data_IF_948348176692
#
_entry.id   IF_948348176692
#
_cell.length_a   1.000
_cell.length_b   1.000
_cell.length_c   1.000
_cell.angle_alpha   90.00
_cell.angle_beta   90.00
_cell.angle_gamma   90.00
#
_symmetry.space_group_name_H-M   'P 1'
#
loop_
_entity.id
_entity.type
_entity.pdbx_description
1 polymer ?
#
# COMPACT_ATOMS: atom_id res chain seq x y z
N UNK A 1 33.80 -54.06 -67.54
CA UNK A 1 32.45 -53.68 -68.21
C UNK A 1 31.88 -52.13 -67.75
N UNK A 2 31.66 -51.33 -68.71
CA UNK A 2 31.68 -50.18 -68.66
C UNK A 2 29.81 -50.24 -68.71
N UNK A 3 29.39 -49.77 -67.53
CA UNK A 3 27.77 -49.37 -67.23
C UNK A 3 27.67 -48.22 -67.79
N UNK A 4 26.43 -48.27 -69.09
CA UNK A 4 26.02 -47.18 -69.56
C UNK A 4 24.69 -46.90 -68.96
N UNK A 5 24.70 -45.67 -67.96
CA UNK A 5 23.73 -45.38 -67.47
C UNK A 5 22.28 -44.57 -68.50
N UNK A 6 21.09 -45.21 -68.72
CA UNK A 6 20.28 -44.34 -69.58
C UNK A 6 19.24 -43.17 -68.93
N UNK A 7 19.79 -41.84 -69.47
CA UNK A 7 19.23 -40.70 -69.40
C UNK A 7 17.49 -40.69 -69.17
N UNK A 8 16.94 -40.22 -67.89
CA UNK A 8 15.66 -40.72 -68.20
C UNK A 8 15.46 -38.90 -67.81
N UNK A 9 15.08 -38.38 -68.95
CA UNK A 9 14.28 -36.92 -68.72
C UNK A 9 12.93 -36.63 -69.11
N UNK A 10 12.46 -36.64 -67.53
CA UNK A 10 11.18 -36.13 -67.57
C UNK A 10 10.92 -34.59 -67.00
N UNK A 11 10.39 -34.45 -68.28
CA UNK A 11 10.18 -33.05 -68.67
C UNK A 11 8.94 -32.30 -67.91
N UNK A 12 9.43 -31.44 -66.67
CA UNK A 12 8.19 -30.90 -65.85
C UNK A 12 7.33 -29.76 -66.91
N UNK A 13 5.95 -31.02 -66.45
CA UNK A 13 4.84 -30.08 -67.13
C UNK A 13 5.00 -29.26 -66.12
N UNK A 14 4.57 -27.47 -66.05
CA UNK A 14 4.35 -26.36 -64.78
C UNK A 14 2.55 -26.21 -65.37
N UNK A 15 1.74 -26.34 -65.02
CA UNK A 15 0.92 -25.96 -64.79
C UNK A 15 0.52 -24.66 -65.30
N UNK A 16 -0.48 -24.17 -66.14
CA UNK A 16 -0.34 -22.49 -66.49
C UNK A 16 -1.62 -21.95 -64.96
N UNK A 17 -0.37 -21.05 -64.54
CA UNK A 17 -1.55 -19.81 -63.33
C UNK A 17 -3.00 -19.61 -63.53
N UNK A 18 -3.61 -19.00 -64.51
CA UNK A 18 -4.24 -18.67 -65.03
C UNK A 18 -5.43 -19.48 -64.43
N UNK A 19 -5.57 -20.35 -63.78
CA UNK A 19 -6.80 -21.44 -63.90
C UNK A 19 -7.10 -21.72 -62.44
N UNK A 20 -6.39 -20.95 -60.92
CA UNK A 20 -6.73 -20.89 -59.76
C UNK A 20 -7.06 -19.72 -59.41
N UNK A 21 -8.37 -19.49 -59.59
CA UNK A 21 -8.31 -17.98 -58.51
C UNK A 21 -9.46 -17.35 -59.04
N UNK A 22 -10.99 -18.53 -58.95
CA UNK A 22 -12.09 -18.17 -58.94
C UNK A 22 -12.98 -18.49 -57.89
N UNK A 23 -13.03 -17.74 -57.20
CA UNK A 23 -14.26 -18.28 -55.55
C UNK A 23 -13.78 -18.93 -54.95
N UNK A 24 -14.23 -18.85 -53.34
CA UNK A 24 -15.18 -17.78 -52.86
C UNK A 24 -14.56 -17.72 -51.57
N UNK A 25 -13.16 -16.82 -50.76
CA UNK A 25 -13.38 -16.63 -49.34
C UNK A 25 -13.35 -15.04 -49.53
N UNK A 26 -14.04 -14.08 -49.41
CA UNK A 26 -14.82 -12.64 -49.20
C UNK A 26 -15.72 -12.65 -47.65
N UNK A 27 -15.90 -13.78 -47.51
CA UNK A 27 -16.94 -14.30 -46.25
C UNK A 27 -16.51 -14.00 -45.24
N UNK A 28 -15.09 -13.75 -44.28
CA UNK A 28 -15.32 -13.07 -43.32
C UNK A 28 -14.61 -11.65 -42.90
N UNK A 29 -15.14 -10.61 -43.67
CA UNK A 29 -14.70 -9.35 -43.18
C UNK A 29 -15.18 -8.99 -41.88
N UNK A 30 -15.17 -9.41 -40.71
CA UNK A 30 -14.87 -9.15 -39.51
C UNK A 30 -14.88 -7.58 -39.68
N UNK A 31 -16.14 -6.25 -39.89
CA UNK A 31 -15.87 -4.67 -39.67
C UNK A 31 -16.01 -4.16 -39.01
N UNK A 32 -15.02 -4.52 -38.11
CA UNK A 32 -15.09 -3.69 -36.63
C UNK A 32 -15.59 -1.90 -36.52
N UNK A 33 -16.80 -2.03 -36.29
CA UNK A 33 -17.29 -0.72 -36.32
C UNK A 33 -17.09 -0.25 -34.64
N UNK A 34 -16.75 0.76 -34.81
CA UNK A 34 -16.43 1.80 -33.46
C UNK A 34 -17.35 1.32 -32.37
N UNK A 35 -18.73 1.23 -33.15
CA UNK A 35 -19.94 1.16 -32.21
C UNK A 35 -19.48 -0.79 -31.55
N UNK A 36 -18.68 -1.34 -32.44
CA UNK A 36 -18.57 -2.52 -31.34
C UNK A 36 -17.82 -2.41 -30.64
N UNK A 37 -16.21 -1.87 -30.34
CA UNK A 37 -15.48 -1.41 -29.85
C UNK A 37 -16.05 -0.28 -28.41
N UNK A 38 -16.89 0.46 -28.63
CA UNK A 38 -17.51 0.94 -27.50
C UNK A 38 -18.37 0.43 -26.61
N UNK A 39 -19.31 -0.91 -27.79
CA UNK A 39 -19.94 -1.69 -26.92
C UNK A 39 -19.19 -2.40 -26.01
N UNK A 40 -17.82 -3.06 -26.72
CA UNK A 40 -17.43 -4.11 -25.26
C UNK A 40 -16.71 -3.22 -24.35
N UNK A 41 -15.99 -1.89 -24.89
CA UNK A 41 -15.65 -1.05 -23.57
C UNK A 41 -16.56 -0.94 -22.71
N UNK A 42 -17.24 -0.40 -23.00
CA UNK A 42 -19.26 -0.08 -22.36
C UNK A 42 -19.54 -0.78 -21.37
N UNK A 43 -19.32 -2.73 -21.98
CA UNK A 43 -19.64 -3.60 -21.08
C UNK A 43 -18.60 -3.96 -20.47
N UNK A 44 -17.46 -3.88 -20.45
CA UNK A 44 -16.34 -3.91 -19.39
C UNK A 44 -16.07 -2.89 -18.21
N UNK A 45 -16.62 -1.50 -18.86
CA UNK A 45 -16.56 -1.07 -17.41
C UNK A 45 -18.03 -1.34 -16.85
N UNK A 46 -19.02 -1.78 -17.75
CA UNK A 46 -20.19 -1.18 -16.63
C UNK A 46 -19.95 -2.92 -15.54
N UNK A 47 -19.46 -4.07 -16.25
CA UNK A 47 -19.06 -5.18 -15.64
C UNK A 47 -18.11 -4.84 -14.32
N UNK A 48 -16.85 -4.05 -14.65
CA UNK A 48 -16.52 -3.79 -13.66
C UNK A 48 -16.85 -2.86 -12.23
N UNK A 49 -18.12 -2.36 -12.58
CA UNK A 49 -18.53 -1.18 -11.71
C UNK A 49 -19.91 -2.19 -10.91
N UNK A 50 -20.11 -3.45 -11.22
CA UNK A 50 -21.10 -4.28 -11.36
C UNK A 50 -20.49 -5.48 -10.10
N UNK A 51 -18.91 -5.68 -10.42
CA UNK A 51 -18.44 -6.54 -9.87
C UNK A 51 -17.64 -5.52 -8.45
N UNK A 52 -17.31 -4.41 -8.69
CA UNK A 52 -16.77 -3.68 -7.22
C UNK A 52 -18.34 -3.37 -6.54
N UNK A 53 -19.48 -3.43 -7.04
CA UNK A 53 -20.98 -3.34 -6.45
C UNK A 53 -21.01 -4.36 -5.44
N UNK A 54 -20.75 -5.59 -5.89
CA UNK A 54 -21.16 -7.09 -5.61
C UNK A 54 -19.77 -7.05 -4.37
N UNK A 55 -18.75 -6.76 -4.47
CA UNK A 55 -17.79 -7.12 -3.57
C UNK A 55 -17.25 -6.12 -2.61
N UNK A 56 -17.84 -4.49 -2.79
CA UNK A 56 -17.49 -3.60 -1.86
C UNK A 56 -18.74 -3.31 -1.65
N UNK A 57 -20.11 -2.89 -1.98
CA UNK A 57 -21.04 -2.23 -2.16
C UNK A 57 -21.15 -0.95 -2.29
N UNK A 58 -19.64 -0.36 -3.09
CA UNK A 58 -19.52 0.51 -3.30
C UNK A 58 -19.22 0.89 -5.17
N UNK A 59 -20.02 2.03 -5.71
CA UNK A 59 -19.76 1.80 -7.29
C UNK A 59 -17.67 2.23 -7.85
N UNK A 60 -17.74 3.05 -7.11
CA UNK A 60 -16.36 3.95 -7.47
C UNK A 60 -15.32 3.30 -6.70
N UNK A 61 -15.30 2.40 -5.68
CA UNK A 61 -13.87 1.32 -5.01
C UNK A 61 -13.62 2.89 -3.94
N UNK A 62 -13.98 3.65 -3.61
CA UNK A 62 -13.53 4.86 -2.86
C UNK A 62 -12.29 5.20 -3.13
N UNK A 63 -11.75 4.66 -4.37
CA UNK A 63 -10.47 4.53 -4.06
C UNK A 63 -9.74 5.92 -4.88
N UNK A 64 -10.24 7.08 -4.81
CA UNK A 64 -9.76 8.66 -4.82
C UNK A 64 -10.21 9.66 -3.97
N UNK A 65 -11.73 9.15 -2.97
CA UNK A 65 -12.04 10.21 -2.38
C UNK A 65 -12.17 9.94 -0.83
N UNK A 66 -11.06 9.02 -0.42
CA UNK A 66 -10.87 9.18 0.94
C UNK A 66 -9.31 9.66 1.10
N UNK A 67 -9.25 11.39 0.25
CA UNK A 67 -8.12 11.48 1.36
C UNK A 67 -8.90 12.27 2.68
N UNK A 68 -8.89 11.59 3.94
CA UNK A 68 -9.53 11.92 4.68
C UNK A 68 -8.38 13.58 4.72
N UNK A 69 -8.82 14.61 5.31
CA UNK A 69 -8.08 15.97 5.30
C UNK A 69 -7.02 15.76 5.77
N UNK A 70 -6.09 16.14 5.57
CA UNK A 70 -5.09 16.25 6.80
C UNK A 70 -5.15 16.83 8.06
N UNK A 71 -6.02 18.37 8.33
CA UNK A 71 -7.00 18.71 9.51
C UNK A 71 -7.83 17.27 10.01
N UNK A 72 -8.40 16.59 9.43
CA UNK A 72 -9.16 15.87 9.64
C UNK A 72 -8.31 15.09 10.97
N UNK A 73 -6.87 14.78 10.04
CA UNK A 73 -6.00 13.95 10.96
C UNK A 73 -5.27 14.15 12.14
N UNK A 74 -5.19 15.75 12.02
CA UNK A 74 -4.57 16.09 13.66
C UNK A 74 -5.77 16.81 14.37
N UNK A 75 -6.93 16.48 14.03
CA UNK A 75 -8.35 17.00 15.27
C UNK A 75 -8.04 16.02 16.42
N UNK A 76 -7.76 16.54 17.12
CA UNK A 76 -7.75 15.80 18.95
C UNK A 76 -8.79 15.58 19.16
N UNK A 77 -8.95 14.23 19.31
CA UNK A 77 -10.03 13.11 19.80
C UNK A 77 -10.32 13.55 21.04
N UNK A 78 -11.70 13.32 21.54
CA UNK A 78 -12.78 13.89 22.42
C UNK A 78 -12.11 13.51 23.57
N UNK A 79 -11.72 12.44 23.68
CA UNK A 79 -11.12 12.00 25.21
C UNK A 79 -10.20 13.21 25.57
N UNK A 80 -9.32 13.91 24.68
CA UNK A 80 -8.62 15.38 25.25
C UNK A 80 -9.43 16.40 25.68
N UNK A 81 -10.57 16.30 25.77
CA UNK A 81 -11.45 17.29 25.55
C UNK A 81 -11.17 17.76 27.05
N UNK A 82 -11.09 19.27 27.05
CA UNK A 82 -11.29 19.85 28.88
C UNK A 82 -9.62 19.76 29.52
N UNK A 83 -8.69 19.06 28.48
CA UNK A 83 -7.33 19.00 29.16
C UNK A 83 -6.33 19.76 28.26
N UNK A 84 -5.28 20.65 29.41
CA UNK A 84 -4.66 21.52 29.06
C UNK A 84 -3.30 20.70 27.94
N UNK A 85 -3.18 20.50 27.04
CA UNK A 85 -2.20 20.49 26.20
C UNK A 85 -0.80 21.10 25.73
N UNK A 86 0.34 20.52 26.02
CA UNK A 86 0.68 19.63 25.82
C UNK A 86 0.88 19.01 27.01
N UNK A 87 0.34 17.66 27.51
CA UNK A 87 0.65 16.98 28.67
C UNK A 87 2.12 16.34 29.06
N UNK A 88 2.38 16.20 30.21
CA UNK A 88 3.90 15.42 30.61
C UNK A 88 3.66 14.29 31.45
N UNK A 89 3.95 12.98 30.39
CA UNK A 89 3.89 11.72 30.57
C UNK A 89 4.98 10.97 31.27
N UNK A 90 4.85 10.23 32.49
CA UNK A 90 6.09 9.51 32.81
C UNK A 90 5.58 8.12 31.89
N UNK A 91 7.13 6.95 31.83
CA UNK A 91 6.87 6.43 31.32
C UNK A 91 5.90 5.12 31.59
N UNK A 92 5.68 5.37 33.21
CA UNK A 92 4.99 4.52 33.27
C UNK A 92 3.15 4.52 33.49
N UNK A 93 3.31 5.79 33.11
CA UNK A 93 1.91 6.53 32.34
C UNK A 93 1.75 6.05 31.31
N UNK A 94 2.66 6.22 30.36
CA UNK A 94 2.51 5.85 29.04
C UNK A 94 1.82 4.44 28.99
N UNK A 95 2.44 4.09 29.48
CA UNK A 95 2.52 2.28 29.51
C UNK A 95 0.97 1.97 29.75
N UNK A 96 -0.14 2.76 30.44
CA UNK A 96 -1.26 1.88 30.45
C UNK A 96 -2.20 2.39 29.32
N UNK A 97 -1.36 3.66 28.25
CA UNK A 97 -2.26 3.85 27.00
C UNK A 97 -1.36 2.72 25.71
N UNK A 98 -1.37 1.49 26.09
CA UNK A 98 -0.90 0.32 25.51
C UNK A 98 -2.14 0.03 24.18
N UNK A 99 -3.38 -0.06 24.64
CA UNK A 99 -4.59 -0.21 23.96
C UNK A 99 -5.30 -1.66 24.51
N UNK A 100 -4.94 -1.48 25.33
CA UNK A 100 -5.51 -2.94 26.15
C UNK A 100 -6.87 -2.92 26.72
N UNK A 101 -6.93 -1.50 27.20
CA UNK A 101 -8.10 -1.04 27.60
C UNK A 101 -8.65 -0.50 26.46
N UNK A 102 -9.89 -0.99 26.04
CA UNK A 102 -10.71 0.17 24.74
C UNK A 102 -11.24 1.77 24.95
N UNK A 103 -11.14 1.87 26.41
CA UNK A 103 -11.71 2.62 26.97
C UNK A 103 -10.87 3.88 26.94
N UNK A 104 -9.39 3.53 26.75
CA UNK A 104 -8.23 4.28 27.01
C UNK A 104 -7.79 4.54 25.67
N UNK A 105 -7.06 6.07 25.39
CA UNK A 105 -6.85 5.95 24.01
C UNK A 105 -5.67 5.32 23.71
N UNK A 106 -4.95 4.57 22.37
CA UNK A 106 -3.33 3.95 22.27
C UNK A 106 -2.33 5.33 22.05
N UNK A 107 -1.50 5.43 22.75
CA UNK A 107 -0.18 6.68 22.77
C UNK A 107 1.13 5.90 22.21
N UNK A 108 1.59 6.82 21.48
CA UNK A 108 3.00 6.22 20.86
C UNK A 108 4.11 7.52 21.03
N UNK A 109 5.48 7.11 21.55
CA UNK A 109 6.27 8.08 21.85
C UNK A 109 7.20 7.88 20.97
N UNK A 110 7.90 9.23 19.72
CA UNK A 110 9.27 9.23 19.25
C UNK A 110 9.86 10.31 19.45
N UNK A 111 11.19 10.91 19.73
CA UNK A 111 11.83 11.42 20.56
C UNK A 111 11.56 12.20 21.75
N UNK A 112 10.55 10.94 22.66
CA UNK A 112 9.91 11.59 23.38
C UNK A 112 8.66 12.61 23.48
N UNK A 113 8.03 12.58 22.32
CA UNK A 113 7.25 13.36 21.71
C UNK A 113 5.77 12.10 21.72
N UNK A 114 4.68 12.78 22.21
CA UNK A 114 3.85 11.76 22.46
C UNK A 114 2.98 11.97 21.58
N UNK A 115 2.25 11.29 20.89
CA UNK A 115 1.13 11.29 19.78
C UNK A 115 0.19 10.09 19.67
N UNK A 116 -1.01 10.54 19.46
CA UNK A 116 -2.36 9.87 19.73
C UNK A 116 -2.31 8.98 18.31
N UNK A 117 -2.42 7.91 18.56
CA UNK A 117 -2.25 6.89 17.40
C UNK A 117 -3.82 6.17 17.65
N UNK A 118 -4.94 6.16 18.22
CA UNK A 118 -6.15 5.17 18.07
C UNK A 118 -6.84 4.95 17.28
N UNK A 119 -6.80 5.84 16.11
CA UNK A 119 -7.37 6.09 15.11
C UNK A 119 -7.03 4.80 14.29
N UNK A 120 -5.77 4.40 14.53
CA UNK A 120 -5.11 2.81 13.76
C UNK A 120 -5.10 1.87 15.10
N UNK A 121 -6.02 1.80 16.34
CA UNK A 121 -5.93 0.76 16.89
C UNK A 121 -5.46 -0.55 16.79
N UNK A 122 -6.69 -0.53 15.29
CA UNK A 122 -6.32 -2.06 14.39
C UNK A 122 -4.52 -2.78 14.49
N UNK A 123 -3.96 -1.41 14.02
CA UNK A 123 -2.41 -1.50 14.00
C UNK A 123 -1.10 -1.38 15.08
N UNK A 124 -1.81 -0.49 15.93
CA UNK A 124 -1.11 -0.16 17.40
C UNK A 124 -1.57 -1.28 18.64
N UNK A 125 -2.85 -1.36 18.43
CA UNK A 125 -3.42 -2.15 19.71
C UNK A 125 -2.92 -3.27 20.45
N UNK A 126 -3.60 -4.20 21.01
CA UNK A 126 -2.72 -5.18 21.31
C UNK A 126 -2.51 -6.10 20.13
N UNK A 127 -3.35 -6.28 18.93
CA UNK A 127 -3.16 -7.77 18.14
C UNK A 127 -2.72 -6.43 16.93
N UNK A 128 -2.18 -5.42 16.61
CA UNK A 128 -1.95 -5.06 15.56
C UNK A 128 -0.17 -5.46 15.71
N UNK A 129 0.22 -5.57 14.26
CA UNK A 129 1.67 -5.81 14.36
C UNK A 129 2.67 -4.71 14.56
N UNK A 130 1.99 -3.66 15.23
CA UNK A 130 2.99 -2.52 15.64
C UNK A 130 2.50 -2.21 17.08
N UNK A 131 1.82 -3.49 17.79
CA UNK A 131 1.55 -3.33 19.10
C UNK A 131 2.56 -2.91 20.45
N UNK A 132 3.88 -3.26 19.59
CA UNK A 132 4.90 -3.20 21.09
C UNK A 132 5.40 -1.66 20.70
N UNK A 133 5.43 -0.66 19.86
CA UNK A 133 5.44 0.64 20.03
C UNK A 133 4.10 1.25 21.08
N UNK A 134 3.04 0.70 21.32
CA UNK A 134 2.35 1.76 22.36
C UNK A 134 2.05 1.62 23.42
N UNK A 135 1.85 2.76 23.77
CA UNK A 135 2.32 2.99 25.37
C UNK A 135 4.02 3.08 26.09
N UNK A 136 4.63 3.35 24.89
CA UNK A 136 6.39 3.43 25.23
C UNK A 136 6.58 4.14 24.17
N UNK A 137 8.31 4.65 24.28
CA UNK A 137 9.47 5.25 23.94
C UNK A 137 9.77 4.46 23.40
N UNK A 138 9.96 3.99 21.82
CA UNK A 138 10.88 3.05 20.75
C UNK A 138 11.39 3.73 19.61
N UNK A 139 11.84 5.18 20.05
CA UNK A 139 12.82 5.67 18.99
C UNK A 139 13.69 5.31 18.57
N UNK A 140 14.34 4.74 18.99
CA UNK A 140 15.70 3.57 18.61
C UNK A 140 15.39 2.25 17.19
N UNK A 141 14.01 1.97 17.29
CA UNK A 141 13.13 1.31 16.86
C UNK A 141 13.18 2.07 15.27
N UNK A 142 12.82 3.05 15.15
CA UNK A 142 12.53 3.56 13.90
C UNK A 142 14.28 4.52 13.18
N UNK A 143 15.13 3.91 13.72
CA UNK A 143 16.45 4.06 12.91
C UNK A 143 16.38 3.63 12.19
N UNK A 144 16.12 1.77 12.61
CA UNK A 144 16.08 0.82 11.14
C UNK A 144 15.40 1.17 9.51
N UNK A 145 15.87 0.62 9.01
CA UNK A 145 15.94 0.83 7.70
C UNK A 145 14.24 -0.16 7.44
N UNK A 146 13.50 0.70 6.50
CA UNK A 146 11.63 -0.36 6.72
C UNK A 146 11.92 -1.72 6.19
N UNK A 147 12.50 -2.22 5.36
CA UNK A 147 12.79 -3.39 5.03
C UNK A 147 13.09 -4.46 6.26
N UNK A 148 14.45 -3.97 6.93
CA UNK A 148 14.57 -4.79 8.43
C UNK A 148 13.61 -5.16 9.23
N UNK A 149 13.86 -6.24 9.72
CA UNK A 149 12.49 -6.47 10.54
C UNK A 149 13.24 -6.44 12.48
N UNK A 150 14.32 -5.78 12.05
CA UNK A 150 15.29 -5.41 13.47
C UNK A 150 14.82 -4.33 14.21
N UNK A 151 13.87 -3.46 13.80
CA UNK A 151 12.97 -2.30 14.71
C UNK A 151 12.35 -3.00 15.15
N UNK A 152 11.32 -4.24 15.12
CA UNK A 152 10.87 -4.67 15.29
C UNK A 152 10.91 -6.17 16.91
N UNK A 153 12.33 -6.37 16.31
CA UNK A 153 12.32 -7.36 17.36
C UNK A 153 13.52 -6.75 18.56
N UNK A 154 14.18 -5.71 18.41
CA UNK A 154 15.00 -5.17 19.02
C UNK A 154 13.97 -4.67 20.36
N UNK A 155 14.54 -4.56 21.42
CA UNK A 155 13.90 -3.89 22.87
C UNK A 155 13.50 -2.20 22.75
N UNK A 156 12.26 -2.24 22.99
CA UNK A 156 12.39 -0.71 22.41
C UNK A 156 13.01 0.46 23.74
N UNK A 157 13.43 1.62 23.33
CA UNK A 157 15.01 2.44 23.94
C UNK A 157 14.08 4.19 23.20
N UNK A 158 14.04 4.89 24.39
CA UNK A 158 14.04 6.24 23.92
C UNK A 158 15.90 6.34 23.49
N UNK A 159 16.44 5.96 23.77
CA UNK A 159 18.66 5.99 23.50
C UNK A 159 18.88 6.16 22.12
N UNK A 160 18.89 7.03 21.57
CA UNK A 160 19.64 7.65 20.59
C UNK A 160 20.90 7.41 20.45
N UNK A 161 21.79 7.66 21.61
CA UNK A 161 23.02 7.63 21.69
C UNK A 161 23.62 6.40 20.72
N UNK A 162 24.83 6.51 20.10
CA UNK A 162 25.62 5.55 19.42
C UNK A 162 25.17 5.33 18.18
N UNK A 163 23.74 5.77 17.17
CA UNK A 163 23.12 5.93 16.41
C UNK A 163 24.13 6.55 14.88
N UNK A 164 23.98 5.91 14.04
CA UNK A 164 24.84 6.49 12.90
C UNK A 164 24.34 7.76 12.55
N UNK A 165 24.45 9.12 11.90
CA UNK A 165 23.91 10.21 11.23
C UNK A 165 22.91 9.57 10.33
N UNK A 166 22.83 8.59 9.70
CA UNK A 166 21.41 8.28 8.55
C UNK A 166 20.19 7.29 9.04
N UNK A 167 20.76 6.93 10.34
CA UNK A 167 19.56 6.05 11.55
C UNK A 167 19.12 7.40 12.41
N UNK A 168 20.20 8.36 12.62
CA UNK A 168 19.30 9.61 13.21
C UNK A 168 18.20 10.27 12.35
N UNK A 169 18.59 10.55 10.87
CA UNK A 169 17.63 11.00 10.11
C UNK A 169 16.57 10.14 9.97
N UNK A 170 16.44 8.93 9.89
CA UNK A 170 15.46 8.50 9.80
C UNK A 170 14.24 8.34 10.90
N UNK A 171 14.99 8.49 12.50
CA UNK A 171 14.21 8.96 13.05
C UNK A 171 13.72 10.16 13.31
N UNK A 172 13.87 11.26 12.88
CA UNK A 172 13.59 12.93 12.57
C UNK A 172 12.67 12.54 11.08
N UNK A 173 12.80 11.82 9.99
CA UNK A 173 11.99 11.80 9.29
C UNK A 173 10.10 10.97 9.80
N UNK A 174 10.73 10.06 10.28
CA UNK A 174 9.06 9.17 11.39
C UNK A 174 8.92 10.38 12.52
N UNK A 175 9.65 11.37 13.07
CA UNK A 175 9.24 12.47 13.79
C UNK A 175 7.98 13.22 13.25
N UNK A 176 8.56 13.56 12.07
CA UNK A 176 7.90 14.67 11.23
C UNK A 176 6.49 13.89 10.65
N UNK A 177 6.41 12.41 10.29
CA UNK A 177 5.60 11.66 9.84
C UNK A 177 4.73 11.59 10.57
N UNK A 178 4.66 11.24 12.05
CA UNK A 178 3.68 10.91 12.93
C UNK A 178 3.18 12.68 13.50
N UNK A 179 3.60 14.01 13.59
CA UNK A 179 3.45 15.24 13.33
C UNK A 179 2.47 15.59 12.52
N UNK A 180 2.60 14.98 11.00
CA UNK A 180 1.37 15.34 10.71
C UNK A 180 0.25 14.52 10.32
N UNK A 181 0.56 13.27 10.68
CA UNK A 181 -0.50 12.31 10.71
C UNK A 181 -1.20 12.03 12.08
N UNK A 182 -1.00 12.44 12.59
CA UNK A 182 -1.28 12.10 14.30
C UNK A 182 -1.65 13.39 14.67
N UNK A 183 -2.50 13.52 16.06
CA UNK A 183 -2.38 14.46 16.91
C UNK A 183 -1.22 14.31 17.88
N UNK A 184 -0.40 15.42 18.00
CA UNK A 184 0.22 16.03 19.43
C UNK A 184 -0.28 15.80 20.39
N UNK A 185 0.12 15.28 21.39
CA UNK A 185 -0.40 14.94 23.21
C UNK A 185 0.38 15.43 23.93
N UNK A 186 1.65 15.32 24.18
CA UNK A 186 2.52 15.90 24.96
C UNK A 186 3.65 15.25 24.59
N UNK A 187 4.80 15.20 26.09
CA UNK A 187 5.95 14.71 26.00
C UNK A 187 6.40 13.67 27.60
N UNK A 188 7.26 12.98 26.83
CA UNK A 188 7.91 12.06 27.98
C UNK A 188 9.09 12.72 28.61
N UNK A 189 8.60 12.84 29.91
CA UNK A 189 9.85 13.39 30.58
C UNK A 189 11.11 12.83 30.72
N UNK A 190 12.05 13.19 30.44
CA UNK A 190 13.49 12.85 30.15
C UNK A 190 13.91 12.94 31.52
N UNK A 191 14.08 11.41 31.99
CA UNK A 191 14.76 11.49 33.34
C UNK A 191 16.36 11.65 33.70
#
# INVERSE_FOLDING_TARGET
MLRKRATYEKAIVFPNDNEILDEDDNGARTRFTWLDVLRIVGGLVLLGLIAGKFMTDSVTWNYWSRSRSLETLRQIPKFWDGQTLPLEFSLEQLHTFDGSNPETPVLLAIEGHVFDVSRKSGLYGPRGAYHRFAGTDCSRAFSYRLWSMQGLREPCSSDLSGLSPEGLHRVDEWLEFFQHRYPYIGYVKST
#
